data_IF_002579712218
#
_entry.id   IF_002579712218
#
_cell.length_a   1.000
_cell.length_b   1.000
_cell.length_c   1.000
_cell.angle_alpha   90.00
_cell.angle_beta   90.00
_cell.angle_gamma   90.00
#
_symmetry.space_group_name_H-M   'P 1'
#
loop_
_entity.id
_entity.type
_entity.pdbx_description
1 polymer ?
#
# COMPACT_ATOMS: atom_id res chain seq x y z
N UNK A 1 -15.58 -6.49 -9.40
CA UNK A 1 -15.13 -5.58 -10.35
C UNK A 1 -13.34 -4.87 -9.48
N UNK A 2 -12.71 -4.95 -10.22
CA UNK A 2 -11.12 -4.67 -9.57
C UNK A 2 -10.69 -3.35 -10.72
N UNK A 3 -10.74 -1.92 -10.25
CA UNK A 3 -9.98 -0.73 -10.85
C UNK A 3 -8.47 -0.46 -10.44
N UNK A 4 -7.70 0.17 -11.26
CA UNK A 4 -6.08 0.05 -11.16
C UNK A 4 -6.40 1.35 -12.36
N UNK A 5 -5.87 2.46 -11.42
CA UNK A 5 -5.38 3.41 -12.04
C UNK A 5 -3.59 3.81 -11.52
N UNK A 6 -3.20 3.84 -12.90
CA UNK A 6 -1.59 4.81 -12.65
C UNK A 6 -1.37 6.32 -12.71
N UNK A 7 -0.96 6.70 -11.81
CA UNK A 7 -0.08 7.85 -11.70
C UNK A 7 1.40 8.25 -12.02
N UNK A 8 1.71 8.90 -12.73
CA UNK A 8 2.91 9.49 -13.58
C UNK A 8 3.50 10.54 -12.19
N UNK A 9 4.34 10.47 -12.44
CA UNK A 9 5.33 11.83 -11.62
C UNK A 9 6.44 12.25 -12.31
N UNK A 10 6.69 13.30 -12.04
CA UNK A 10 7.76 14.02 -12.60
C UNK A 10 8.87 13.56 -11.80
N UNK A 11 10.38 12.65 -12.28
CA UNK A 11 11.81 12.55 -11.45
C UNK A 11 12.11 13.17 -11.21
N UNK A 12 12.77 13.45 -10.07
CA UNK A 12 13.79 14.41 -9.70
C UNK A 12 15.53 14.00 -9.50
N UNK A 13 15.76 12.60 -9.98
CA UNK A 13 16.56 12.29 -9.95
C UNK A 13 16.23 11.11 -11.31
N UNK A 14 17.82 11.27 -11.51
CA UNK A 14 17.90 10.16 -12.70
C UNK A 14 18.87 9.00 -12.19
N UNK A 15 18.68 7.45 -12.49
CA UNK A 15 18.98 6.62 -12.07
C UNK A 15 18.40 4.95 -12.39
N UNK A 16 19.00 4.08 -11.86
CA UNK A 16 18.64 2.89 -11.71
C UNK A 16 18.07 2.87 -10.25
N UNK A 17 16.98 2.59 -9.96
CA UNK A 17 16.49 2.39 -8.42
C UNK A 17 16.12 1.26 -8.10
N UNK A 18 15.99 0.18 -8.85
CA UNK A 18 16.16 -0.85 -9.13
C UNK A 18 14.48 -1.27 -9.38
N UNK A 19 13.47 -2.03 -8.10
CA UNK A 19 12.23 -2.10 -8.07
C UNK A 19 11.69 -0.68 -7.75
N UNK A 20 12.10 0.58 -7.90
CA UNK A 20 11.30 1.79 -8.02
C UNK A 20 10.81 1.81 -9.43
N UNK A 21 9.20 1.76 -9.34
CA UNK A 21 8.43 2.50 -10.38
C UNK A 21 7.87 3.94 -10.80
N UNK A 22 8.08 4.14 -12.26
CA UNK A 22 7.88 5.30 -12.14
C UNK A 22 6.66 5.81 -12.66
N UNK A 23 5.73 4.71 -11.57
CA UNK A 23 4.06 5.10 -11.18
C UNK A 23 4.03 4.27 -10.57
N UNK A 24 2.89 5.43 -9.46
CA UNK A 24 2.21 4.83 -8.34
C UNK A 24 0.71 4.25 -9.25
N UNK A 25 0.58 2.81 -8.72
CA UNK A 25 -0.30 2.31 -8.68
C UNK A 25 -1.19 2.22 -8.20
N UNK A 26 -2.33 2.27 -7.81
CA UNK A 26 -3.70 2.65 -7.03
C UNK A 26 -4.55 1.42 -7.72
N UNK A 27 -5.06 0.39 -6.61
CA UNK A 27 -5.64 -0.88 -6.90
C UNK A 27 -6.75 -0.96 -5.97
N UNK A 28 -8.27 -0.75 -6.09
CA UNK A 28 -9.32 -0.76 -5.59
C UNK A 28 -10.73 -1.94 -6.12
N UNK A 29 -10.49 -2.68 -5.64
CA UNK A 29 -11.54 -3.40 -5.38
C UNK A 29 -13.09 -3.33 -4.72
N UNK A 30 -14.11 -3.80 -5.54
CA UNK A 30 -15.66 -3.84 -4.61
C UNK A 30 -15.71 -5.55 -4.14
N UNK A 31 -14.60 -6.34 -4.12
CA UNK A 31 -14.55 -7.89 -3.45
C UNK A 31 -14.07 -7.89 -2.36
N UNK A 32 -14.93 -8.25 -1.10
CA UNK A 32 -14.63 -8.31 -0.05
C UNK A 32 -15.51 -7.63 1.04
N UNK A 33 -15.62 -8.02 2.06
CA UNK A 33 -16.20 -7.46 3.83
C UNK A 33 -14.89 -6.67 4.00
N UNK A 34 -15.35 -5.22 4.35
CA UNK A 34 -14.14 -4.53 4.90
C UNK A 34 -13.94 -4.68 6.79
N UNK A 35 -14.35 -5.86 7.38
CA UNK A 35 -14.65 -6.12 8.54
C UNK A 35 -13.66 -6.96 8.85
N UNK A 36 -13.36 -7.61 9.63
CA UNK A 36 -13.04 -5.99 11.37
C UNK A 36 -12.14 -5.24 10.82
N UNK A 37 -12.52 -4.13 10.62
CA UNK A 37 -11.55 -2.70 10.75
C UNK A 37 -11.00 -2.26 11.79
N UNK A 38 -10.50 -1.01 11.72
CA UNK A 38 -9.55 0.00 12.77
C UNK A 38 -9.46 1.21 12.32
N UNK A 39 -9.72 2.35 13.06
CA UNK A 39 -9.44 3.45 12.30
C UNK A 39 -8.01 4.01 12.53
N UNK A 40 -7.07 4.14 11.60
CA UNK A 40 -5.47 4.68 11.94
C UNK A 40 -5.68 5.99 10.89
N UNK A 41 -4.56 6.56 11.70
CA UNK A 41 -4.01 7.98 11.28
C UNK A 41 -2.88 7.69 9.79
N UNK A 42 -3.17 8.28 8.71
CA UNK A 42 -2.22 8.21 8.25
C UNK A 42 -1.48 9.68 7.97
N UNK A 43 0.02 9.70 7.82
CA UNK A 43 0.45 11.16 7.54
C UNK A 43 1.60 11.01 6.70
N UNK A 44 2.27 11.59 5.83
CA UNK A 44 3.43 11.08 5.44
C UNK A 44 4.95 11.47 5.99
N UNK A 45 5.84 10.81 5.64
CA UNK A 45 7.69 10.73 5.69
C UNK A 45 7.97 12.57 5.84
N UNK A 46 7.13 13.22 4.63
CA UNK A 46 7.08 14.78 4.54
C UNK A 46 6.37 15.49 5.92
N UNK A 47 5.41 15.57 6.18
CA UNK A 47 4.81 15.83 7.35
C UNK A 47 5.76 15.62 8.39
N UNK A 48 6.09 14.21 8.51
CA UNK A 48 6.71 14.22 10.17
C UNK A 48 8.33 14.52 9.87
N UNK A 49 8.87 15.04 8.62
CA UNK A 49 9.91 15.82 8.59
C UNK A 49 9.84 17.19 9.26
N UNK A 50 8.58 17.95 8.25
CA UNK A 50 8.41 19.30 8.86
C UNK A 50 8.04 19.83 10.12
N UNK A 51 7.45 18.57 10.97
CA UNK A 51 7.08 18.41 11.99
C UNK A 51 8.25 18.93 12.74
N UNK A 52 9.63 17.74 13.05
CA UNK A 52 10.36 18.20 13.08
C UNK A 52 11.53 19.36 12.90
N UNK A 53 11.02 20.06 11.82
CA UNK A 53 11.96 20.85 11.89
C UNK A 53 11.18 22.25 12.20
N UNK A 54 10.27 21.91 12.81
CA UNK A 54 8.69 23.40 13.15
C UNK A 54 8.88 24.21 11.87
N UNK A 55 8.16 23.41 11.09
CA UNK A 55 7.80 24.78 9.96
C UNK A 55 6.49 23.72 9.87
N UNK A 56 5.38 24.36 10.39
CA UNK A 56 4.19 24.45 10.49
C UNK A 56 3.51 25.14 9.69
N UNK A 57 3.90 26.08 9.30
CA UNK A 57 3.59 26.98 8.36
C UNK A 57 4.00 26.22 6.71
N UNK A 58 4.35 25.25 6.53
CA UNK A 58 4.34 24.49 5.43
C UNK A 58 3.23 23.74 5.29
N UNK A 59 3.21 22.65 6.61
CA UNK A 59 2.21 21.79 6.78
C UNK A 59 0.90 22.36 6.27
N UNK A 60 0.46 23.22 6.75
CA UNK A 60 -0.80 23.92 6.57
C UNK A 60 -1.02 24.75 5.36
N UNK A 61 -0.06 25.33 4.30
CA UNK A 61 0.21 25.62 3.14
C UNK A 61 -0.39 24.06 2.32
N UNK A 62 0.38 23.27 2.11
CA UNK A 62 0.32 22.30 1.46
C UNK A 62 -0.94 20.89 2.21
N UNK A 63 -1.45 21.61 2.71
CA UNK A 63 -2.53 20.28 3.17
C UNK A 63 -2.12 19.09 3.65
N UNK A 64 -0.78 19.28 4.49
CA UNK A 64 -0.23 17.78 4.51
C UNK A 64 -0.27 17.28 6.10
N UNK A 65 -1.97 17.82 7.01
CA UNK A 65 -1.96 17.37 7.98
C UNK A 65 -2.29 15.72 7.71
N UNK A 66 -2.61 15.56 8.71
CA UNK A 66 -2.39 13.53 9.43
C UNK A 66 -4.04 13.81 9.08
N UNK A 67 -4.87 12.92 8.45
CA UNK A 67 -6.09 12.23 8.13
C UNK A 67 -6.46 10.85 8.51
N UNK A 68 -7.62 9.80 9.52
CA UNK A 68 -8.20 9.23 9.84
C UNK A 68 -8.61 8.38 8.57
N UNK A 69 -8.44 7.03 8.73
CA UNK A 69 -8.75 5.88 7.34
C UNK A 69 -9.44 4.66 8.02
N UNK A 70 -10.00 3.90 7.52
CA UNK A 70 -10.49 2.76 7.70
C UNK A 70 -9.65 1.59 7.72
N UNK A 71 -8.74 1.20 8.55
CA UNK A 71 -7.90 0.40 8.20
C UNK A 71 -8.04 -1.37 8.51
N UNK A 72 -8.13 -2.39 7.43
CA UNK A 72 -8.54 -3.74 7.86
C UNK A 72 -7.55 -4.32 8.92
N UNK A 73 -8.17 -4.67 9.88
CA UNK A 73 -7.17 -5.19 10.92
C UNK A 73 -6.25 -6.54 10.69
N UNK A 74 -4.73 -6.68 11.17
CA UNK A 74 -3.93 -7.23 11.01
C UNK A 74 -4.03 -8.67 10.51
N UNK A 75 -5.04 -9.38 11.71
CA UNK A 75 -5.45 -10.30 11.60
C UNK A 75 -6.16 -11.28 10.57
N UNK A 76 -7.07 -10.38 10.08
CA UNK A 76 -7.73 -9.84 8.61
C UNK A 76 -6.75 -10.10 7.61
N UNK A 77 -6.02 -9.08 7.66
CA UNK A 77 -4.92 -9.57 6.57
C UNK A 77 -4.24 -10.50 6.46
N UNK A 78 -4.23 -11.29 7.54
CA UNK A 78 -3.03 -11.84 7.62
C UNK A 78 -4.07 -13.23 7.44
N UNK A 79 -4.93 -13.59 7.59
CA UNK A 79 -6.18 -14.70 7.42
C UNK A 79 -6.14 -14.48 5.76
N UNK A 80 -6.50 -13.43 4.63
CA UNK A 80 -6.28 -13.16 3.55
C UNK A 80 -5.14 -14.23 2.67
N UNK A 81 -3.84 -13.58 3.42
CA UNK A 81 -2.85 -13.97 2.93
C UNK A 81 -2.72 -15.20 3.22
N UNK A 82 -2.55 -15.98 4.48
CA UNK A 82 -2.59 -17.37 4.40
C UNK A 82 -3.67 -18.08 3.67
N UNK A 83 -4.84 -17.83 3.48
CA UNK A 83 -6.06 -18.24 2.45
C UNK A 83 -5.44 -18.30 0.97
N UNK A 84 -4.93 -17.02 0.69
CA UNK A 84 -4.34 -17.03 -0.71
C UNK A 84 -3.22 -17.73 -0.70
N UNK A 85 -2.16 -18.08 0.27
CA UNK A 85 -1.21 -19.40 -0.51
C UNK A 85 -1.72 -20.83 -0.25
N UNK A 86 -3.13 -21.12 0.88
CA UNK A 86 -3.27 -21.89 0.44
C UNK A 86 -3.81 -22.46 -1.39
N UNK A 87 -4.23 -21.59 -1.78
CA UNK A 87 -5.39 -21.73 -2.81
C UNK A 87 -3.93 -21.65 -3.80
N UNK A 88 -3.27 -21.13 -3.97
CA UNK A 88 -2.24 -21.10 -4.97
C UNK A 88 -1.25 -22.43 -4.81
N UNK A 89 -1.00 -23.22 -3.73
CA UNK A 89 -1.36 -23.84 -3.36
C UNK A 89 -1.76 -25.90 -4.11
N UNK A 90 -2.55 -25.44 -4.38
CA UNK A 90 -3.73 -26.16 -5.13
C UNK A 90 -4.08 -26.13 -6.52
N UNK A 91 -3.07 -25.16 -7.04
CA UNK A 91 -2.82 -24.44 -8.68
C UNK A 91 -2.57 -25.81 -9.76
N UNK A 92 -2.57 -25.84 -11.04
CA UNK A 92 -1.79 -26.62 -11.77
C UNK A 92 -0.56 -26.25 -11.80
N UNK A 93 0.28 -25.31 -11.68
CA UNK A 93 1.29 -24.78 -11.20
C UNK A 93 2.18 -24.33 -9.80
N UNK A 94 1.96 -24.97 -8.72
CA UNK A 94 2.07 -24.49 -7.16
C UNK A 94 3.19 -24.09 -7.23
N UNK A 95 4.20 -24.39 -7.37
CA UNK A 95 4.96 -24.46 -6.96
C UNK A 95 5.78 -22.90 -7.45
N UNK A 96 5.75 -22.48 -8.97
CA UNK A 96 5.59 -21.44 -9.36
C UNK A 96 4.87 -20.27 -8.83
N UNK A 97 3.55 -20.37 -8.91
CA UNK A 97 2.56 -19.10 -8.25
C UNK A 97 2.72 -19.59 -6.99
N UNK A 98 3.03 -20.22 -5.89
CA UNK A 98 3.68 -19.75 -4.48
C UNK A 98 4.42 -18.98 -4.78
N UNK A 99 5.94 -19.63 -5.31
CA UNK A 99 7.11 -18.86 -5.02
C UNK A 99 7.14 -16.94 -5.99
N UNK A 100 5.90 -16.81 -6.55
CA UNK A 100 5.50 -15.15 -7.27
C UNK A 100 4.81 -14.89 -5.70
N UNK A 101 3.46 -15.64 -5.42
CA UNK A 101 2.99 -14.83 -4.29
C UNK A 101 3.51 -14.45 -2.65
N UNK A 102 4.14 -15.38 -2.73
CA UNK A 102 5.33 -14.99 -1.49
C UNK A 102 6.57 -14.06 -1.75
N UNK A 103 6.95 -13.81 -2.66
CA UNK A 103 7.22 -12.90 -3.08
C UNK A 103 6.89 -11.29 -3.10
N UNK A 104 5.70 -11.25 -2.68
CA UNK A 104 4.16 -9.95 -2.54
C UNK A 104 3.80 -10.05 -0.82
N UNK A 105 4.42 -10.78 -0.19
CA UNK A 105 3.74 -11.34 0.92
C UNK A 105 4.85 -10.11 2.58
N UNK A 106 5.87 -9.90 1.69
CA UNK A 106 6.87 -9.29 2.93
C UNK A 106 6.72 -7.54 2.39
#
# INVERSE_FOLDING_TARGET
MIRKTAHSYEKSFDGDFGQVRDTIIVESTWIGHCEPYTTGTVYSYIYEMMLKTNQQDIINQYGMNPFDVLILRTERTLCEKLISLVRFSQTEQPKTDLSNKIRHTY
#
